data_IF_700798746022
#
_entry.id   IF_700798746022
#
_cell.length_a   1.000
_cell.length_b   1.000
_cell.length_c   1.000
_cell.angle_alpha   90.00
_cell.angle_beta   90.00
_cell.angle_gamma   90.00
#
_symmetry.space_group_name_H-M   'P 1'
#
loop_
_entity.id
_entity.type
_entity.pdbx_description
1 polymer ?
#
# COMPACT_ATOMS: atom_id res chain seq x y z
N UNK A 1 84.46 -56.52 -92.29
CA UNK A 1 84.64 -58.02 -92.36
C UNK A 1 83.09 -58.38 -92.13
N UNK A 2 82.16 -58.04 -92.28
CA UNK A 2 81.02 -58.71 -92.53
C UNK A 2 80.23 -57.82 -93.17
N UNK A 3 78.99 -57.84 -94.02
CA UNK A 3 78.43 -57.20 -95.08
C UNK A 3 77.09 -56.41 -94.31
N UNK A 4 76.83 -56.56 -93.34
CA UNK A 4 75.89 -56.23 -92.07
C UNK A 4 76.52 -55.33 -90.92
N UNK A 5 76.01 -54.20 -91.75
CA UNK A 5 76.16 -53.14 -90.36
C UNK A 5 75.69 -53.00 -89.43
N UNK A 6 76.16 -52.23 -88.45
CA UNK A 6 75.11 -52.42 -87.33
C UNK A 6 74.87 -51.12 -86.45
N UNK A 7 74.23 -50.25 -86.55
CA UNK A 7 73.84 -48.61 -85.86
C UNK A 7 74.45 -47.60 -86.88
N UNK A 8 75.63 -47.87 -88.23
CA UNK A 8 75.81 -47.04 -89.00
C UNK A 8 74.63 -46.26 -90.11
N UNK A 9 74.87 -45.18 -89.95
CA UNK A 9 74.04 -44.35 -90.57
C UNK A 9 72.59 -44.31 -89.96
N UNK A 10 72.04 -44.11 -88.56
CA UNK A 10 70.73 -43.63 -88.10
C UNK A 10 70.89 -42.20 -88.44
N UNK A 11 70.87 -41.69 -89.11
CA UNK A 11 69.98 -40.09 -89.99
C UNK A 11 68.74 -40.91 -89.94
N UNK A 12 67.75 -40.94 -89.52
CA UNK A 12 66.19 -40.86 -89.88
C UNK A 12 66.14 -39.47 -90.06
N UNK A 13 65.56 -39.06 -90.83
CA UNK A 13 65.09 -37.79 -91.43
C UNK A 13 64.38 -37.85 -90.41
N UNK A 14 64.53 -36.14 -89.91
CA UNK A 14 63.92 -35.29 -88.76
C UNK A 14 62.81 -35.11 -89.53
N UNK A 15 61.14 -35.68 -89.08
CA UNK A 15 60.44 -35.19 -89.30
C UNK A 15 60.04 -34.17 -88.48
N UNK A 16 59.27 -32.79 -89.52
CA UNK A 16 59.44 -31.57 -88.58
C UNK A 16 58.69 -31.77 -87.12
N UNK A 17 59.44 -31.00 -86.24
CA UNK A 17 58.77 -31.17 -84.64
C UNK A 17 57.86 -29.93 -84.68
N UNK A 18 57.05 -29.68 -85.62
CA UNK A 18 56.18 -28.19 -85.41
C UNK A 18 54.85 -29.41 -85.08
N UNK A 19 54.45 -29.56 -84.08
CA UNK A 19 52.71 -30.11 -83.76
C UNK A 19 51.84 -29.28 -84.88
N UNK A 20 51.17 -30.49 -85.26
CA UNK A 20 49.86 -29.75 -86.32
C UNK A 20 49.50 -28.14 -85.29
N UNK A 21 49.14 -27.32 -85.50
CA UNK A 21 48.45 -26.15 -84.87
C UNK A 21 49.53 -25.14 -84.26
N UNK A 22 51.11 -25.24 -84.44
CA UNK A 22 51.88 -24.28 -83.96
C UNK A 22 52.59 -23.80 -84.53
N UNK A 23 51.86 -23.48 -85.84
CA UNK A 23 52.56 -22.85 -87.29
C UNK A 23 51.15 -22.05 -87.54
N UNK A 24 49.92 -22.02 -87.13
CA UNK A 24 49.28 -22.04 -87.56
C UNK A 24 47.60 -22.59 -86.87
N UNK A 25 47.12 -22.02 -85.77
CA UNK A 25 45.87 -21.27 -85.51
C UNK A 25 45.71 -20.75 -84.16
N UNK A 26 46.41 -20.05 -83.49
CA UNK A 26 46.43 -19.40 -82.05
C UNK A 26 47.22 -17.84 -81.95
N UNK A 27 47.75 -17.71 -83.44
CA UNK A 27 48.44 -16.38 -83.48
C UNK A 27 47.37 -15.81 -84.58
N UNK A 28 46.70 -14.73 -84.00
CA UNK A 28 46.73 -13.18 -83.78
C UNK A 28 45.09 -12.47 -83.98
N UNK A 29 44.86 -12.24 -82.16
CA UNK A 29 43.96 -11.40 -81.91
C UNK A 29 44.69 -10.40 -80.65
N UNK A 30 45.55 -10.55 -80.71
CA UNK A 30 46.15 -10.05 -79.12
C UNK A 30 47.67 -9.47 -79.28
N UNK A 31 48.35 -9.61 -80.17
CA UNK A 31 49.50 -8.68 -80.45
C UNK A 31 49.52 -6.93 -80.45
N UNK A 32 48.37 -6.65 -79.63
CA UNK A 32 48.17 -5.15 -79.58
C UNK A 32 48.99 -5.14 -77.97
N UNK A 33 49.70 -4.39 -77.34
CA UNK A 33 50.36 -4.38 -75.92
C UNK A 33 48.77 -3.76 -75.09
N UNK A 34 47.36 -3.79 -75.18
CA UNK A 34 46.86 -3.57 -73.97
C UNK A 34 46.32 -4.74 -73.87
N UNK A 35 45.95 -4.53 -72.18
CA UNK A 35 46.16 -5.59 -71.32
C UNK A 35 44.92 -6.20 -71.85
N UNK A 36 44.76 -7.51 -72.87
CA UNK A 36 43.41 -8.32 -73.14
C UNK A 36 43.14 -9.40 -72.00
N UNK A 37 42.75 -9.26 -71.30
CA UNK A 37 42.65 -9.61 -70.18
C UNK A 37 42.03 -11.07 -70.18
N UNK A 38 43.11 -11.91 -70.66
CA UNK A 38 42.61 -13.40 -71.13
C UNK A 38 41.65 -14.16 -70.38
N UNK A 39 40.22 -15.04 -70.24
CA UNK A 39 39.40 -15.51 -70.20
C UNK A 39 40.13 -16.72 -68.92
N UNK A 40 39.81 -16.44 -67.42
CA UNK A 40 39.95 -17.60 -66.37
C UNK A 40 40.49 -18.51 -67.20
N UNK A 41 39.59 -19.25 -67.73
CA UNK A 41 39.49 -20.59 -68.55
C UNK A 41 40.52 -21.25 -69.30
N UNK A 42 41.04 -20.22 -69.90
CA UNK A 42 42.61 -20.28 -70.82
C UNK A 42 43.71 -20.22 -70.07
N UNK A 43 43.86 -19.70 -68.54
CA UNK A 43 44.77 -19.70 -68.13
C UNK A 43 44.71 -21.27 -66.95
N UNK A 44 43.77 -22.12 -66.74
CA UNK A 44 43.13 -23.04 -65.60
C UNK A 44 43.22 -24.17 -67.09
N UNK A 45 42.82 -24.43 -68.10
CA UNK A 45 43.22 -24.87 -69.34
C UNK A 45 44.83 -25.27 -69.51
N UNK A 46 45.58 -24.26 -69.60
CA UNK A 46 46.64 -24.07 -69.81
C UNK A 46 47.60 -24.80 -68.14
N UNK A 47 47.26 -24.68 -67.29
CA UNK A 47 47.77 -25.53 -66.00
C UNK A 47 47.41 -26.47 -65.86
N UNK A 48 46.01 -27.22 -66.11
CA UNK A 48 45.44 -28.44 -65.55
C UNK A 48 46.14 -28.88 -66.85
N UNK A 49 46.61 -28.85 -68.28
CA UNK A 49 46.65 -29.81 -69.49
C UNK A 49 48.34 -29.31 -70.00
N UNK A 50 48.13 -28.16 -70.37
CA UNK A 50 49.15 -28.02 -71.08
C UNK A 50 50.87 -27.74 -70.42
N UNK A 51 50.70 -27.29 -68.95
CA UNK A 51 51.98 -27.67 -68.43
C UNK A 51 52.08 -28.52 -67.69
N UNK A 52 51.72 -29.43 -67.31
CA UNK A 52 51.81 -31.27 -67.58
C UNK A 52 52.44 -31.85 -68.86
N UNK A 53 51.80 -31.38 -69.79
CA UNK A 53 51.92 -32.24 -71.29
C UNK A 53 53.63 -31.10 -71.19
N UNK A 54 53.82 -30.23 -70.93
CA UNK A 54 54.94 -29.63 -71.77
C UNK A 54 56.15 -29.93 -70.36
N UNK A 55 56.12 -30.51 -69.50
CA UNK A 55 56.90 -30.93 -68.06
C UNK A 55 57.29 -32.71 -68.69
N UNK A 56 55.90 -33.08 -69.03
CA UNK A 56 56.09 -34.54 -69.50
C UNK A 56 57.02 -34.65 -70.81
N UNK A 57 56.97 -33.78 -71.39
CA UNK A 57 57.70 -33.46 -72.79
C UNK A 57 59.55 -33.38 -72.18
N UNK A 58 59.20 -32.24 -71.65
CA UNK A 58 60.97 -31.92 -70.93
C UNK A 58 61.61 -32.89 -70.62
N UNK A 59 60.60 -33.80 -69.63
CA UNK A 59 61.15 -34.93 -68.84
C UNK A 59 61.74 -36.12 -69.58
N UNK A 60 60.69 -36.15 -70.63
CA UNK A 60 61.02 -37.22 -71.68
C UNK A 60 62.04 -36.91 -72.34
N UNK A 61 62.58 -36.06 -72.62
CA UNK A 61 63.99 -35.79 -73.58
C UNK A 61 65.04 -35.52 -72.83
N UNK A 62 64.89 -35.10 -71.50
CA UNK A 62 66.18 -35.58 -70.61
C UNK A 62 66.38 -36.92 -70.18
N UNK A 63 65.28 -37.88 -70.19
CA UNK A 63 65.55 -38.91 -69.88
C UNK A 63 66.51 -40.09 -71.14
N UNK A 64 65.45 -39.46 -72.65
CA UNK A 64 66.08 -40.23 -73.29
C UNK A 64 67.59 -39.37 -74.00
N UNK A 65 68.01 -38.83 -73.40
CA UNK A 65 68.83 -38.08 -74.20
C UNK A 65 70.25 -39.22 -72.91
N UNK A 66 69.84 -39.01 -71.34
CA UNK A 66 70.71 -39.59 -70.77
C UNK A 66 70.71 -41.73 -71.43
N UNK A 67 69.57 -41.80 -71.38
CA UNK A 67 69.23 -43.39 -72.11
C UNK A 67 70.48 -43.37 -73.54
N UNK A 68 69.99 -42.43 -73.90
CA UNK A 68 71.24 -42.19 -75.83
C UNK A 68 72.78 -42.70 -75.10
N UNK A 69 73.52 -41.62 -74.38
CA UNK A 69 74.57 -41.18 -73.66
C UNK A 69 75.15 -42.68 -73.07
N UNK A 70 74.23 -43.29 -71.90
CA UNK A 70 74.19 -44.84 -71.36
C UNK A 70 74.57 -45.77 -72.41
N UNK A 71 73.59 -45.73 -73.37
CA UNK A 71 73.75 -46.59 -74.86
C UNK A 71 74.86 -45.86 -75.34
N UNK A 72 75.51 -45.52 -75.65
CA UNK A 72 76.57 -45.08 -76.51
C UNK A 72 77.56 -45.45 -75.82
N UNK A 73 77.85 -45.41 -74.65
CA UNK A 73 78.97 -45.70 -73.43
C UNK A 73 78.78 -46.90 -73.12
N UNK A 74 77.59 -47.94 -73.23
CA UNK A 74 78.11 -49.86 -73.27
C UNK A 74 78.08 -49.96 -74.57
N UNK A 75 77.92 -49.31 -75.27
CA UNK A 75 77.87 -49.88 -76.96
C UNK A 75 79.68 -49.98 -77.46
N UNK A 76 80.39 -48.69 -77.08
CA UNK A 76 82.01 -48.19 -76.88
C UNK A 76 82.29 -49.44 -75.85
N UNK A 77 82.11 -49.52 -74.69
CA UNK A 77 82.08 -50.52 -74.13
C UNK A 77 82.26 -52.22 -74.47
N UNK A 78 81.13 -52.21 -75.29
CA UNK A 78 80.82 -53.66 -75.66
C UNK A 78 82.07 -53.86 -77.06
N UNK A 79 82.13 -53.06 -77.93
CA UNK A 79 83.45 -52.52 -78.86
C UNK A 79 84.84 -52.69 -78.50
N UNK A 80 85.21 -51.88 -76.67
CA UNK A 80 86.17 -52.44 -76.46
C UNK A 80 86.45 -54.32 -76.01
N UNK A 81 85.74 -54.68 -75.46
CA UNK A 81 85.58 -56.27 -75.19
C UNK A 81 85.12 -56.96 -76.44
N UNK A 82 84.68 -56.69 -77.51
CA UNK A 82 85.01 -57.59 -78.75
C UNK A 82 86.54 -57.70 -79.68
N UNK A 83 87.07 -55.76 -79.21
CA UNK A 83 88.23 -56.16 -79.98
C UNK A 83 89.41 -56.65 -78.81
N UNK A 84 89.47 -56.38 -77.49
CA UNK A 84 90.22 -57.74 -76.59
C UNK A 84 90.00 -59.29 -76.46
N UNK A 85 88.63 -59.45 -77.03
CA UNK A 85 88.21 -61.33 -76.43
C UNK A 85 87.11 -61.43 -77.97
N UNK A 86 87.87 -61.43 -79.09
CA UNK A 86 87.28 -61.91 -80.23
C UNK A 86 85.94 -62.84 -80.46
N UNK A 87 84.91 -62.58 -79.99
CA UNK A 87 84.01 -63.68 -80.11
C UNK A 87 83.80 -64.91 -81.15
N UNK A 88 83.51 -66.44 -80.74
CA UNK A 88 84.09 -67.31 -81.53
C UNK A 88 83.18 -67.34 -82.98
N UNK A 89 81.85 -66.50 -82.82
CA UNK A 89 81.04 -66.51 -83.84
C UNK A 89 81.93 -65.65 -85.27
N UNK A 90 82.64 -64.70 -84.79
CA UNK A 90 83.94 -63.46 -86.02
C UNK A 90 84.77 -64.87 -86.39
N UNK A 91 84.89 -65.63 -85.69
CA UNK A 91 86.23 -66.61 -86.19
C UNK A 91 85.84 -67.35 -86.91
N UNK A 92 84.53 -67.94 -86.72
CA UNK A 92 83.99 -69.06 -87.88
C UNK A 92 83.46 -68.21 -88.96
N UNK A 93 82.85 -67.14 -88.98
CA UNK A 93 82.81 -66.30 -89.93
C UNK A 93 83.52 -66.49 -90.85
N UNK A 94 84.79 -65.88 -90.06
CA UNK A 94 85.80 -66.13 -91.39
C UNK A 94 86.72 -66.82 -91.80
N UNK A 95 86.69 -68.23 -91.26
CA UNK A 95 86.88 -69.31 -91.97
C UNK A 95 85.62 -70.05 -92.97
N UNK A 96 84.64 -69.50 -92.83
CA UNK A 96 83.40 -70.31 -93.58
C UNK A 96 83.37 -70.40 -94.62
N UNK A 97 82.86 -71.67 -95.81
CA UNK A 97 83.26 -71.64 -96.71
C UNK A 97 82.18 -70.69 -97.68
N UNK A 98 81.77 -70.90 -98.95
CA UNK A 98 81.31 -69.57 -99.78
C UNK A 98 79.81 -70.30 -99.74
N UNK A 99 79.13 -71.51 -99.04
CA UNK A 99 77.90 -71.89 -99.11
C UNK A 99 77.49 -71.56 -97.70
N UNK A 100 78.16 -71.57 -96.73
CA UNK A 100 77.90 -71.33 -95.24
C UNK A 100 77.58 -69.83 -94.87
N UNK A 101 78.84 -69.14 -95.59
CA UNK A 101 78.38 -67.53 -95.28
C UNK A 101 77.16 -66.89 -95.42
N UNK A 102 76.64 -67.24 -96.81
CA UNK A 102 75.12 -66.26 -96.53
C UNK A 102 74.01 -66.64 -96.16
N UNK A 103 74.45 -68.09 -95.48
CA UNK A 103 73.55 -68.52 -94.07
C UNK A 103 73.81 -67.73 -93.08
N UNK A 104 74.58 -67.51 -92.26
CA UNK A 104 75.32 -67.41 -91.53
C UNK A 104 74.51 -65.53 -91.42
N UNK A 105 75.24 -64.96 -92.66
CA UNK A 105 74.53 -63.57 -92.92
C UNK A 105 73.20 -63.50 -92.37
N UNK A 106 72.03 -64.51 -92.84
CA UNK A 106 70.80 -64.87 -92.58
C UNK A 106 70.53 -64.61 -92.03
N UNK A 107 71.22 -65.41 -90.74
CA UNK A 107 70.83 -65.35 -89.62
C UNK A 107 71.23 -64.29 -88.85
N UNK A 108 72.24 -63.90 -88.70
CA UNK A 108 72.43 -62.50 -88.32
C UNK A 108 71.30 -60.95 -88.46
N UNK A 109 71.12 -60.83 -89.73
CA UNK A 109 69.96 -59.77 -90.32
C UNK A 109 68.75 -60.41 -89.81
N UNK A 110 68.29 -61.83 -88.95
CA UNK A 110 67.27 -62.06 -88.54
C UNK A 110 67.23 -61.44 -86.97
N UNK A 111 68.72 -61.58 -86.23
CA UNK A 111 68.61 -61.03 -85.11
C UNK A 111 68.80 -59.66 -84.96
N UNK A 112 69.45 -58.97 -86.10
CA UNK A 112 69.35 -57.80 -86.50
C UNK A 112 67.83 -57.16 -86.12
N UNK A 113 66.98 -58.11 -87.36
CA UNK A 113 65.66 -57.26 -87.35
C UNK A 113 64.66 -57.72 -85.72
N UNK A 114 65.05 -58.64 -85.20
CA UNK A 114 64.32 -59.12 -83.59
C UNK A 114 64.74 -57.92 -82.50
N UNK A 115 66.09 -57.87 -82.65
CA UNK A 115 67.00 -56.81 -81.99
C UNK A 115 66.07 -55.45 -81.93
N UNK A 116 66.10 -55.34 -83.09
CA UNK A 116 65.31 -53.57 -83.75
C UNK A 116 63.64 -53.92 -82.97
N UNK A 117 63.23 -55.04 -83.45
CA UNK A 117 61.71 -55.36 -82.81
C UNK A 117 61.54 -54.97 -81.28
N UNK A 118 62.68 -56.00 -81.02
CA UNK A 118 62.51 -55.87 -79.15
C UNK A 118 62.62 -53.83 -78.56
N UNK A 119 63.56 -53.28 -79.33
CA UNK A 119 63.91 -52.08 -79.12
C UNK A 119 63.04 -51.06 -78.78
N UNK A 120 61.96 -51.61 -80.63
CA UNK A 120 60.76 -50.91 -80.91
C UNK A 120 59.96 -51.36 -79.63
N UNK A 121 59.55 -52.55 -79.51
CA UNK A 121 58.86 -52.63 -78.12
C UNK A 121 58.62 -51.87 -77.27
N UNK A 122 60.45 -52.09 -76.17
CA UNK A 122 60.01 -51.59 -75.15
C UNK A 122 59.81 -49.89 -75.22
N UNK A 123 60.16 -49.38 -76.45
CA UNK A 123 59.88 -47.94 -76.67
C UNK A 123 58.61 -47.67 -76.69
N UNK A 124 57.64 -48.39 -77.32
CA UNK A 124 55.89 -48.20 -77.18
C UNK A 124 55.97 -48.30 -75.74
N UNK A 125 56.34 -49.71 -75.51
CA UNK A 125 55.87 -49.69 -73.51
C UNK A 125 56.09 -48.28 -73.01
N UNK A 126 57.32 -47.87 -73.07
CA UNK A 126 57.74 -46.62 -72.26
C UNK A 126 56.72 -45.06 -72.55
N UNK A 127 56.45 -45.05 -74.02
CA UNK A 127 56.08 -43.81 -74.46
C UNK A 127 54.66 -43.87 -73.93
N UNK A 128 53.73 -45.62 -73.53
CA UNK A 128 52.32 -46.10 -73.37
C UNK A 128 52.39 -45.54 -71.55
N UNK A 129 53.67 -45.70 -70.62
CA UNK A 129 53.81 -45.09 -69.63
C UNK A 129 53.55 -44.12 -69.42
N UNK A 130 54.66 -42.99 -69.99
CA UNK A 130 54.67 -41.84 -70.15
C UNK A 130 53.40 -40.86 -70.38
N UNK A 131 52.06 -41.42 -71.42
CA UNK A 131 50.99 -40.76 -71.67
C UNK A 131 49.69 -41.64 -70.78
N UNK A 132 50.02 -42.78 -70.19
CA UNK A 132 49.43 -42.73 -69.29
C UNK A 132 49.14 -41.99 -67.73
N UNK A 133 50.65 -41.62 -67.67
CA UNK A 133 50.84 -41.01 -66.08
C UNK A 133 50.33 -39.70 -66.81
N UNK A 134 50.21 -38.77 -67.79
CA UNK A 134 50.17 -37.89 -68.10
C UNK A 134 48.11 -38.09 -68.34
N UNK A 135 47.56 -39.05 -68.47
CA UNK A 135 46.43 -39.17 -68.25
C UNK A 135 45.79 -39.16 -66.79
N UNK A 136 46.16 -39.83 -66.14
CA UNK A 136 45.82 -39.98 -64.55
C UNK A 136 46.01 -38.82 -64.02
N UNK A 137 46.96 -37.65 -64.44
CA UNK A 137 47.43 -36.52 -63.51
C UNK A 137 45.85 -35.26 -64.23
N UNK A 138 45.67 -35.46 -65.54
CA UNK A 138 44.72 -35.04 -66.35
C UNK A 138 43.34 -35.20 -65.77
N UNK A 139 43.40 -36.44 -65.43
CA UNK A 139 41.81 -36.87 -64.57
C UNK A 139 42.02 -36.45 -63.60
N UNK A 140 42.75 -36.59 -62.90
CA UNK A 140 43.05 -36.01 -61.35
C UNK A 140 42.47 -34.44 -61.50
N UNK A 141 43.30 -33.72 -62.28
CA UNK A 141 42.77 -32.56 -62.18
C UNK A 141 41.09 -32.31 -62.42
N UNK A 142 41.00 -32.70 -63.62
CA UNK A 142 39.48 -33.00 -64.18
C UNK A 142 38.66 -32.57 -62.47
N UNK A 143 38.72 -34.12 -61.81
CA UNK A 143 38.34 -34.04 -61.23
C UNK A 143 38.14 -33.32 -60.11
N UNK A 144 39.27 -32.87 -59.52
CA UNK A 144 39.43 -31.37 -58.67
C UNK A 144 38.13 -29.93 -58.92
N UNK A 145 38.99 -30.11 -60.75
CA UNK A 145 37.58 -29.28 -61.31
C UNK A 145 36.63 -29.14 -61.06
N UNK A 146 36.06 -30.39 -61.29
CA UNK A 146 34.30 -30.83 -60.91
C UNK A 146 33.70 -30.81 -59.53
N UNK A 147 34.97 -31.13 -58.60
CA UNK A 147 34.53 -30.78 -57.47
C UNK A 147 34.92 -29.49 -56.75
N UNK A 148 35.35 -28.57 -57.32
CA UNK A 148 34.92 -26.90 -57.77
C UNK A 148 34.30 -26.16 -58.24
N UNK A 149 33.40 -26.77 -58.83
CA UNK A 149 32.35 -26.27 -59.78
C UNK A 149 31.29 -26.91 -59.23
N UNK A 150 30.79 -27.68 -58.52
CA UNK A 150 30.02 -28.39 -57.42
C UNK A 150 30.17 -27.34 -56.31
N UNK A 151 31.23 -27.10 -55.65
CA UNK A 151 31.31 -25.87 -54.35
C UNK A 151 30.94 -24.53 -54.73
N UNK A 152 31.20 -24.50 -55.77
CA UNK A 152 30.89 -22.80 -56.35
C UNK A 152 29.39 -23.02 -56.73
N UNK A 153 28.96 -23.80 -57.27
CA UNK A 153 27.98 -23.70 -57.31
C UNK A 153 26.55 -24.24 -56.30
N UNK A 154 26.87 -25.00 -55.22
CA UNK A 154 26.52 -24.89 -53.80
C UNK A 154 26.68 -23.48 -53.10
N UNK A 155 27.68 -22.67 -53.24
CA UNK A 155 28.20 -21.35 -52.91
C UNK A 155 27.16 -20.45 -53.08
N UNK A 156 26.93 -19.88 -54.63
CA UNK A 156 26.43 -19.76 -55.39
C UNK A 156 24.60 -19.21 -54.81
N UNK A 157 24.05 -20.70 -54.71
CA UNK A 157 22.99 -21.18 -54.39
C UNK A 157 22.77 -20.58 -52.86
N UNK A 158 23.47 -20.55 -52.01
CA UNK A 158 23.41 -20.22 -50.71
C UNK A 158 23.04 -18.47 -50.64
N UNK A 159 24.62 -18.07 -51.15
CA UNK A 159 24.62 -16.82 -51.55
C UNK A 159 22.82 -16.45 -51.92
N UNK A 160 22.67 -16.82 -53.35
CA UNK A 160 21.29 -16.28 -54.00
C UNK A 160 20.54 -16.41 -53.04
N UNK A 161 20.31 -17.19 -52.52
CA UNK A 161 19.00 -16.81 -51.47
C UNK A 161 19.60 -15.93 -50.05
N UNK A 162 20.48 -15.42 -49.77
CA UNK A 162 20.77 -14.38 -48.63
C UNK A 162 21.02 -12.96 -49.39
N UNK A 163 21.80 -13.19 -50.67
CA UNK A 163 22.57 -11.50 -50.50
C UNK A 163 21.43 -10.91 -51.67
N UNK A 164 19.97 -11.28 -52.33
CA UNK A 164 18.85 -10.23 -51.97
C UNK A 164 18.50 -10.01 -50.61
N UNK A 165 17.90 -10.56 -50.00
CA UNK A 165 17.40 -9.67 -48.27
C UNK A 165 18.53 -8.96 -47.79
N UNK A 166 20.12 -8.96 -47.84
CA UNK A 166 21.23 -8.37 -47.43
C UNK A 166 21.11 -7.31 -48.27
N UNK A 167 21.10 -7.17 -49.70
CA UNK A 167 20.92 -5.78 -50.38
C UNK A 167 20.22 -4.69 -49.78
N UNK A 168 18.67 -5.44 -50.07
CA UNK A 168 17.36 -4.74 -49.29
C UNK A 168 17.81 -4.13 -47.83
N UNK A 169 18.40 -4.98 -47.17
CA UNK A 169 18.66 -4.07 -45.96
C UNK A 169 19.41 -2.88 -46.43
N UNK A 170 20.13 -3.26 -47.00
CA UNK A 170 21.49 -2.31 -47.02
C UNK A 170 20.55 -1.07 -47.80
N UNK A 171 20.13 -1.23 -48.48
CA UNK A 171 19.20 0.34 -49.23
C UNK A 171 18.25 0.79 -48.27
N UNK A 172 17.93 0.08 -47.85
CA UNK A 172 16.78 0.51 -46.86
C UNK A 172 17.18 0.99 -45.58
N UNK A 173 18.31 1.04 -44.97
CA UNK A 173 19.69 1.85 -43.91
C UNK A 173 20.06 2.15 -44.73
N UNK A 174 20.48 2.71 -45.59
CA UNK A 174 20.94 3.39 -46.52
C UNK A 174 20.05 4.86 -46.53
N UNK A 175 18.40 4.75 -47.01
CA UNK A 175 17.75 5.46 -46.99
C UNK A 175 17.47 6.13 -45.55
N UNK A 176 17.51 4.98 -44.43
CA UNK A 176 16.90 5.63 -43.39
C UNK A 176 18.32 6.45 -42.62
N UNK A 177 19.40 6.59 -43.20
CA UNK A 177 20.47 6.99 -42.85
C UNK A 177 20.74 8.44 -43.34
N UNK A 178 20.02 8.60 -44.56
CA UNK A 178 20.45 9.75 -45.70
C UNK A 178 19.29 10.64 -45.21
N UNK A 179 17.79 10.10 -44.44
CA UNK A 179 16.79 10.74 -43.71
C UNK A 179 16.99 11.39 -42.52
N UNK A 180 17.28 10.58 -41.92
CA UNK A 180 18.55 11.26 -40.18
C UNK A 180 19.36 11.89 -40.69
N UNK A 181 20.19 11.64 -41.56
CA UNK A 181 21.31 13.08 -42.31
C UNK A 181 20.62 14.60 -42.36
N UNK A 182 19.56 14.44 -43.48
CA UNK A 182 18.74 15.10 -43.75
C UNK A 182 17.76 16.15 -42.09
N UNK A 183 17.42 15.13 -41.64
CA UNK A 183 16.26 15.91 -40.52
C UNK A 183 17.55 16.60 -39.60
N UNK A 184 18.82 16.13 -38.85
CA UNK A 184 19.99 16.75 -38.41
C UNK A 184 20.03 17.72 -39.33
N UNK A 185 20.63 18.40 -40.61
CA UNK A 185 21.09 19.02 -41.28
C UNK A 185 20.17 20.27 -41.05
N UNK A 186 18.51 19.95 -40.98
CA UNK A 186 17.23 20.84 -41.05
C UNK A 186 17.55 21.29 -39.44
N UNK A 187 17.84 20.58 -38.21
CA UNK A 187 17.84 20.63 -37.20
C UNK A 187 19.09 21.68 -36.76
N UNK A 188 19.97 21.21 -37.54
CA UNK A 188 21.40 22.38 -37.37
C UNK A 188 20.99 23.60 -38.33
N UNK A 189 20.05 23.42 -38.78
CA UNK A 189 19.83 24.86 -39.67
C UNK A 189 18.98 25.71 -39.07
N UNK A 190 17.78 25.17 -37.65
CA UNK A 190 17.17 25.65 -37.38
C UNK A 190 17.54 26.73 -36.15
N UNK A 191 16.96 27.72 -36.76
CA UNK A 191 17.98 28.94 -35.58
C UNK A 191 17.90 28.87 -33.92
N UNK A 192 19.55 28.50 -33.11
CA UNK A 192 19.25 28.34 -31.78
C UNK A 192 18.65 29.13 -30.99
N UNK A 193 18.37 30.53 -31.61
CA UNK A 193 17.69 31.67 -30.95
C UNK A 193 16.04 31.13 -30.83
N UNK A 194 15.85 30.46 -31.91
CA UNK A 194 14.10 30.23 -32.15
C UNK A 194 14.18 29.41 -31.02
N UNK A 195 14.43 28.22 -31.28
CA UNK A 195 14.84 27.20 -29.83
C UNK A 195 14.71 27.50 -28.46
N UNK A 196 15.73 28.25 -28.25
CA UNK A 196 15.66 28.84 -26.92
C UNK A 196 14.48 29.56 -26.10
N UNK A 197 13.80 30.54 -26.70
CA UNK A 197 12.49 31.29 -26.91
C UNK A 197 11.48 30.38 -27.01
N UNK A 198 11.45 29.29 -28.35
CA UNK A 198 9.94 28.31 -27.47
C UNK A 198 10.59 27.17 -26.61
N UNK A 199 11.74 27.14 -25.57
CA UNK A 199 12.13 26.25 -24.38
C UNK A 199 11.43 27.67 -23.33
N UNK A 200 12.00 28.63 -23.19
CA UNK A 200 11.55 29.25 -22.27
C UNK A 200 9.91 29.72 -21.86
N UNK A 201 9.24 29.92 -23.56
CA UNK A 201 7.76 29.68 -23.46
C UNK A 201 7.76 28.54 -23.32
N UNK A 202 7.76 27.06 -23.70
CA UNK A 202 7.53 25.83 -22.63
C UNK A 202 7.70 25.96 -21.07
N UNK A 203 8.63 26.60 -21.07
CA UNK A 203 8.69 26.56 -18.93
C UNK A 203 7.62 27.48 -18.74
N UNK A 204 7.83 28.82 -19.18
CA UNK A 204 6.38 29.73 -18.51
C UNK A 204 5.36 28.36 -18.36
N UNK A 205 4.76 27.96 -19.82
CA UNK A 205 3.77 27.42 -20.29
C UNK A 205 3.31 26.19 -18.77
N UNK A 206 4.70 25.54 -18.69
CA UNK A 206 4.58 24.56 -17.71
C UNK A 206 4.26 24.88 -16.49
N UNK A 207 5.22 26.49 -16.14
CA UNK A 207 4.92 27.30 -14.67
C UNK A 207 3.35 27.48 -14.46
N UNK A 208 2.60 28.17 -15.41
CA UNK A 208 1.09 28.57 -15.71
C UNK A 208 0.12 27.26 -15.85
N UNK A 209 1.01 26.07 -15.77
CA UNK A 209 0.08 24.87 -16.28
C UNK A 209 0.38 24.26 -14.39
N UNK A 210 1.33 24.48 -13.71
CA UNK A 210 1.43 23.87 -12.39
C UNK A 210 0.96 24.96 -11.66
N UNK A 211 0.37 26.23 -12.07
CA UNK A 211 -0.34 27.37 -11.10
C UNK A 211 -1.78 27.14 -11.11
N UNK A 212 -2.36 26.30 -12.40
CA UNK A 212 -3.57 26.36 -12.68
C UNK A 212 -3.91 24.82 -11.75
N UNK A 213 -3.03 23.96 -11.86
CA UNK A 213 -3.24 22.59 -11.23
C UNK A 213 -3.75 22.87 -10.07
N UNK A 214 -2.70 23.60 -9.17
CA UNK A 214 -2.63 24.15 -7.61
C UNK A 214 -4.11 24.89 -7.26
N UNK A 215 -4.66 25.59 -8.16
CA UNK A 215 -5.71 26.39 -8.16
C UNK A 215 -7.02 25.18 -8.49
N UNK A 216 -6.93 24.53 -9.72
CA UNK A 216 -7.84 23.33 -9.53
C UNK A 216 -8.09 23.01 -8.37
N UNK A 217 -6.77 22.11 -7.78
CA UNK A 217 -6.90 21.45 -6.34
C UNK A 217 -7.29 22.42 -5.29
N UNK A 218 -7.02 23.49 -5.08
CA UNK A 218 -7.57 24.51 -4.06
C UNK A 218 -9.14 24.50 -4.29
N UNK A 219 -9.59 24.71 -5.64
CA UNK A 219 -11.15 24.80 -5.89
C UNK A 219 -12.04 23.35 -5.42
N UNK A 220 -10.87 22.18 -5.87
CA UNK A 220 -11.40 21.09 -5.87
C UNK A 220 -11.91 20.57 -4.12
N UNK A 221 -10.89 21.27 -3.54
CA UNK A 221 -11.14 20.87 -1.69
C UNK A 221 -11.96 21.74 -1.29
N UNK A 222 -12.50 22.94 -1.63
CA UNK A 222 -13.31 24.03 -1.84
C UNK A 222 -14.54 23.77 -1.63
N UNK A 223 -14.81 22.82 -3.28
CA UNK A 223 -15.94 22.22 -3.52
C UNK A 223 -16.71 20.99 -3.03
N UNK A 224 -15.33 20.23 -2.03
CA UNK A 224 -15.16 18.93 -1.74
C UNK A 224 -15.82 19.73 -0.10
N UNK A 225 -15.52 20.51 0.48
CA UNK A 225 -15.60 21.68 1.59
C UNK A 225 -17.11 21.94 1.55
N UNK A 226 -18.03 22.57 0.48
CA UNK A 226 -18.91 22.84 0.66
C UNK A 226 -20.10 21.86 -0.16
N UNK A 227 -19.55 20.55 -0.33
CA UNK A 227 -20.65 19.63 -0.94
C UNK A 227 -20.48 18.49 0.53
N UNK A 228 -19.78 18.71 1.36
CA UNK A 228 -19.67 18.29 2.91
C UNK A 228 -20.86 18.90 3.62
N UNK A 229 -20.77 20.69 3.42
CA UNK A 229 -21.42 21.27 4.23
C UNK A 229 -22.59 21.31 3.70
N UNK A 230 -23.40 21.34 2.40
CA UNK A 230 -24.63 21.19 1.68
C UNK A 230 -24.78 19.80 2.47
N UNK A 231 -24.27 18.37 2.66
CA UNK A 231 -24.67 17.34 3.09
C UNK A 231 -24.82 17.07 4.64
N UNK A 232 -24.39 18.06 5.46
CA UNK A 232 -24.67 18.24 6.78
C UNK A 232 -25.96 19.28 6.58
N UNK A 233 -25.84 20.28 5.57
CA UNK A 233 -27.61 21.16 5.77
C UNK A 233 -28.60 20.01 5.37
N UNK A 234 -28.59 18.89 4.61
CA UNK A 234 -29.48 18.40 4.06
C UNK A 234 -29.65 17.48 5.15
N UNK A 235 -28.86 17.02 5.78
CA UNK A 235 -28.98 16.09 7.57
C UNK A 235 -29.89 16.69 8.37
N UNK A 236 -29.09 18.14 8.65
CA UNK A 236 -30.08 18.81 9.50
C UNK A 236 -31.34 18.99 8.88
N UNK A 237 -31.66 19.28 7.42
CA UNK A 237 -33.15 19.75 7.21
C UNK A 237 -33.86 18.29 7.31
N UNK A 238 -33.47 17.14 6.79
CA UNK A 238 -34.03 16.27 7.31
C UNK A 238 -33.97 15.70 8.57
N UNK A 239 -33.36 15.85 9.40
CA UNK A 239 -33.46 15.74 10.76
C UNK A 239 -34.68 16.69 11.14
N UNK A 240 -34.62 18.19 10.61
CA UNK A 240 -35.68 19.37 11.15
C UNK A 240 -36.85 19.12 10.62
N UNK A 241 -36.95 18.19 9.64
CA UNK A 241 -38.54 18.01 9.00
C UNK A 241 -38.80 16.91 9.75
N UNK A 242 -37.67 15.58 10.27
CA UNK A 242 -38.38 14.75 10.90
C UNK A 242 -38.96 15.39 12.74
N UNK A 243 -38.53 16.40 12.91
CA UNK A 243 -38.77 17.13 14.14
C UNK A 243 -40.35 17.47 13.72
N UNK A 244 -40.34 18.52 12.82
CA UNK A 244 -41.84 18.78 12.70
C UNK A 244 -42.64 17.86 12.14
N UNK A 245 -42.20 16.79 11.55
CA UNK A 245 -43.74 16.19 11.11
C UNK A 245 -44.16 15.02 12.67
N UNK A 246 -42.86 15.29 13.48
CA UNK A 246 -43.15 14.65 14.81
C UNK A 246 -43.83 15.46 15.23
N UNK A 247 -43.86 16.72 15.46
CA UNK A 247 -44.27 17.92 15.98
C UNK A 247 -45.39 18.22 15.69
N UNK A 248 -45.63 17.92 14.44
CA UNK A 248 -46.70 18.06 13.54
C UNK A 248 -48.54 16.74 14.31
N UNK A 249 -47.66 15.54 14.00
CA UNK A 249 -47.95 14.57 14.57
C UNK A 249 -48.45 15.12 15.84
N UNK A 250 -47.74 15.38 16.88
CA UNK A 250 -48.29 15.76 18.60
C UNK A 250 -49.11 16.65 18.31
N UNK A 251 -49.13 17.99 17.33
CA UNK A 251 -50.14 18.81 17.20
C UNK A 251 -51.39 18.53 16.64
N UNK A 252 -51.44 17.14 16.10
CA UNK A 252 -53.25 16.73 15.05
C UNK A 252 -53.21 15.74 16.32
N UNK A 253 -52.76 15.03 17.41
CA UNK A 253 -52.87 14.33 18.17
C UNK A 253 -53.87 15.78 19.14
N UNK A 254 -52.78 16.92 19.49
CA UNK A 254 -53.62 17.78 20.28
C UNK A 254 -54.92 18.08 19.96
N UNK A 255 -55.01 18.67 18.46
CA UNK A 255 -56.06 18.88 17.94
C UNK A 255 -57.46 18.19 17.77
N UNK A 256 -56.83 16.98 18.21
CA UNK A 256 -58.24 15.84 18.60
C UNK A 256 -58.01 15.81 19.89
N UNK A 257 -57.02 16.86 21.00
CA UNK A 257 -57.58 16.84 21.77
C UNK A 257 -59.00 17.50 22.34
N UNK A 258 -59.71 16.49 22.43
CA UNK A 258 -61.33 17.52 22.66
C UNK A 258 -61.39 18.54 24.02
N UNK A 259 -62.09 19.37 23.85
CA UNK A 259 -61.64 20.53 25.37
C UNK A 259 -61.79 19.99 26.60
N UNK A 260 -62.77 18.96 26.58
CA UNK A 260 -62.71 17.58 27.87
C UNK A 260 -61.40 17.31 28.34
N UNK A 261 -60.31 16.87 27.64
CA UNK A 261 -59.39 16.29 27.75
C UNK A 261 -58.41 17.89 28.36
N UNK A 262 -58.45 18.70 27.80
CA UNK A 262 -57.59 19.86 28.48
C UNK A 262 -57.78 20.13 29.87
N UNK A 263 -59.50 20.13 29.62
CA UNK A 263 -59.78 19.90 31.50
C UNK A 263 -59.52 19.14 32.25
N UNK A 264 -60.00 17.70 31.69
CA UNK A 264 -59.44 16.73 32.29
C UNK A 264 -58.07 16.73 32.68
N UNK A 265 -56.55 17.06 32.17
CA UNK A 265 -55.68 16.99 32.95
C UNK A 265 -55.26 17.93 33.48
N UNK A 266 -56.34 19.42 33.34
CA UNK A 266 -55.90 20.30 34.59
C UNK A 266 -56.62 20.11 35.43
N UNK A 267 -57.08 19.91 35.91
CA UNK A 267 -57.99 19.24 37.05
C UNK A 267 -57.22 17.90 38.00
N UNK A 268 -56.57 16.91 36.97
CA UNK A 268 -55.20 15.75 37.18
C UNK A 268 -54.03 16.50 37.97
N UNK A 269 -53.67 17.71 37.28
CA UNK A 269 -52.36 18.58 37.75
C UNK A 269 -53.10 19.31 38.98
N UNK A 270 -54.43 19.78 39.38
CA UNK A 270 -54.62 20.32 40.03
C UNK A 270 -54.93 19.77 41.53
N UNK A 271 -55.20 18.34 40.94
CA UNK A 271 -55.49 16.94 42.08
C UNK A 271 -54.36 16.75 42.68
N UNK A 272 -52.83 16.89 41.88
CA UNK A 272 -51.26 16.40 42.33
C UNK A 272 -51.06 17.63 42.75
N UNK A 273 -51.03 18.57 42.88
CA UNK A 273 -50.92 19.92 43.55
C UNK A 273 -51.82 20.10 44.54
N UNK A 274 -52.64 19.64 44.88
CA UNK A 274 -53.34 19.88 46.23
C UNK A 274 -52.72 18.13 47.03
N UNK A 275 -52.72 17.09 46.21
CA UNK A 275 -52.11 16.03 46.81
C UNK A 275 -50.86 16.06 47.58
N UNK A 276 -50.11 16.85 47.10
CA UNK A 276 -48.84 16.69 47.48
C UNK A 276 -48.33 18.08 47.94
N UNK A 277 -49.10 19.62 48.15
CA UNK A 277 -48.79 20.54 48.73
C UNK A 277 -47.72 21.10 47.89
N UNK A 278 -47.09 20.77 46.87
CA UNK A 278 -46.29 21.53 45.92
C UNK A 278 -47.47 22.18 45.37
N UNK A 279 -46.60 23.44 44.95
CA UNK A 279 -47.05 24.79 43.82
C UNK A 279 -45.92 25.46 43.31
N UNK A 280 -46.35 24.48 41.17
CA UNK A 280 -44.95 25.90 40.60
C UNK A 280 -45.27 26.71 40.82
N UNK A 281 -44.28 27.86 40.65
CA UNK A 281 -44.58 28.92 41.26
C UNK A 281 -43.99 29.62 39.83
N UNK A 282 -42.32 29.61 39.65
CA UNK A 282 -42.12 30.08 38.72
C UNK A 282 -40.98 29.08 38.01
N UNK A 283 -40.76 29.05 36.36
CA UNK A 283 -39.30 28.35 36.01
C UNK A 283 -38.97 29.41 35.05
N UNK A 284 -37.93 29.87 35.46
CA UNK A 284 -36.73 30.07 33.92
C UNK A 284 -35.68 29.14 34.07
N UNK A 285 -34.83 29.11 33.33
CA UNK A 285 -34.08 28.04 32.57
C UNK A 285 -32.69 28.30 33.92
N UNK A 286 -32.51 29.37 34.52
CA UNK A 286 -31.60 29.23 35.75
C UNK A 286 -32.01 29.10 37.20
N UNK A 287 -33.47 28.91 37.59
CA UNK A 287 -33.85 28.83 38.90
C UNK A 287 -35.53 28.50 38.54
N UNK A 288 -35.49 27.78 39.66
CA UNK A 288 -37.06 27.08 39.46
C UNK A 288 -37.11 27.20 40.81
N UNK A 289 -38.60 28.36 41.44
CA UNK A 289 -39.76 28.57 42.74
C UNK A 289 -39.99 27.11 42.44
N UNK A 290 -40.11 26.48 43.85
CA UNK A 290 -41.38 25.60 44.02
C UNK A 290 -41.88 26.10 45.67
N UNK A 291 -43.50 26.10 45.70
CA UNK A 291 -44.05 26.39 47.29
C UNK A 291 -44.39 25.00 47.71
N UNK A 292 -44.01 24.56 49.31
CA UNK A 292 -44.42 24.07 49.49
C UNK A 292 -45.55 24.30 50.75
N UNK A 293 -46.44 23.93 51.22
CA UNK A 293 -47.77 24.15 51.79
C UNK A 293 -47.85 25.56 52.16
N UNK A 294 -47.50 26.44 50.68
CA UNK A 294 -47.79 27.56 50.57
C UNK A 294 -46.94 28.66 51.86
N UNK A 295 -46.57 27.94 52.34
CA UNK A 295 -45.24 29.15 53.45
C UNK A 295 -43.41 28.70 52.84
N UNK A 296 -43.51 27.88 52.42
CA UNK A 296 -42.12 27.25 51.97
C UNK A 296 -41.52 27.53 50.82
N UNK A 297 -41.08 28.70 50.38
CA UNK A 297 -40.47 29.21 48.87
C UNK A 297 -39.02 28.55 49.12
N UNK A 298 -39.34 27.28 48.36
CA UNK A 298 -37.62 26.32 47.68
C UNK A 298 -37.15 27.37 46.34
N UNK A 299 -36.29 27.83 46.64
CA UNK A 299 -35.65 28.39 44.87
C UNK A 299 -34.54 27.28 44.83
N UNK A 300 -34.18 26.34 43.65
CA UNK A 300 -33.51 25.38 43.22
C UNK A 300 -32.91 25.95 41.43
N UNK A 301 -31.90 26.06 41.91
CA UNK A 301 -30.19 26.81 41.33
C UNK A 301 -30.12 25.38 40.55
N UNK A 302 -29.71 25.19 38.96
CA UNK A 302 -29.49 23.57 39.04
C UNK A 302 -27.62 24.00 38.41
N UNK A 303 -27.39 23.16 39.34
CA UNK A 303 -25.49 22.84 39.99
C UNK A 303 -24.88 23.54 40.87
N UNK A 304 -26.00 23.90 41.62
CA UNK A 304 -25.52 24.24 43.43
C UNK A 304 -25.41 22.57 44.13
N UNK A 305 -24.49 22.46 44.95
CA UNK A 305 -24.44 21.03 45.42
C UNK A 305 -25.08 21.06 46.85
N UNK A 306 -25.26 22.20 46.99
CA UNK A 306 -25.33 22.89 48.65
C UNK A 306 -26.61 23.87 48.31
N UNK A 307 -27.92 23.43 49.43
CA UNK A 307 -29.03 24.50 49.45
C UNK A 307 -28.50 26.01 50.25
N UNK A 308 -28.20 26.99 49.47
CA UNK A 308 -27.58 27.75 49.97
C UNK A 308 -28.37 28.60 50.74
N UNK A 309 -27.59 29.47 51.50
CA UNK A 309 -28.72 30.65 52.95
C UNK A 309 -29.74 30.91 52.41
N UNK A 310 -29.93 31.49 50.92
CA UNK A 310 -31.11 32.31 50.03
C UNK A 310 -32.03 31.53 49.72
N UNK A 311 -31.53 30.37 49.42
CA UNK A 311 -32.46 29.09 48.82
C UNK A 311 -34.18 28.87 49.19
N UNK A 312 -34.09 28.89 50.78
CA UNK A 312 -35.26 29.12 51.20
C UNK A 312 -35.61 30.20 52.14
N UNK A 313 -36.93 30.25 51.69
CA UNK A 313 -37.73 31.34 51.78
C UNK A 313 -39.16 31.01 52.92
N UNK A 314 -39.12 31.86 54.10
CA UNK A 314 -40.34 31.62 54.25
C UNK A 314 -41.82 32.88 53.75
N UNK A 315 -42.70 32.59 53.33
CA UNK A 315 -43.82 33.28 53.12
C UNK A 315 -44.62 33.76 54.18
N UNK A 316 -45.18 35.25 54.09
CA UNK A 316 -45.77 35.42 55.67
C UNK A 316 -47.45 34.49 55.23
N UNK A 317 -47.27 34.28 56.49
CA UNK A 317 -48.95 33.49 56.87
C UNK A 317 -50.05 34.68 56.58
N UNK A 318 -51.16 34.48 56.72
CA UNK A 318 -52.48 35.04 56.69
C UNK A 318 -52.75 36.00 57.40
N UNK A 319 -53.55 37.05 57.46
CA UNK A 319 -52.54 38.09 58.54
C UNK A 319 -54.27 38.43 59.62
N UNK A 320 -53.99 37.13 60.19
CA UNK A 320 -54.78 37.12 61.27
C UNK A 320 -54.63 36.48 62.44
N UNK A 321 -53.65 36.33 62.34
CA UNK A 321 -51.59 34.61 63.33
C UNK A 321 -51.65 35.50 64.00
N UNK A 322 -51.57 35.06 65.43
CA UNK A 322 -51.58 35.15 66.74
C UNK A 322 -49.54 35.41 66.81
N UNK A 323 -49.13 36.86 67.57
CA UNK A 323 -47.96 37.37 67.70
C UNK A 323 -46.86 36.05 67.79
N UNK A 324 -47.16 34.96 68.76
CA UNK A 324 -46.27 34.33 69.35
C UNK A 324 -46.29 33.29 68.39
N UNK A 325 -47.57 32.60 67.84
CA UNK A 325 -47.38 31.74 66.79
C UNK A 325 -46.25 32.11 65.60
N UNK A 326 -46.46 33.68 65.26
CA UNK A 326 -45.57 33.84 64.20
C UNK A 326 -44.12 33.63 64.72
N UNK A 327 -43.91 34.02 65.68
CA UNK A 327 -42.56 33.73 66.31
C UNK A 327 -42.32 32.41 66.48
N UNK A 328 -42.95 31.13 66.68
CA UNK A 328 -42.51 29.71 66.57
C UNK A 328 -42.39 29.70 65.33
N UNK A 329 -43.22 29.66 64.72
CA UNK A 329 -43.18 29.62 62.85
C UNK A 329 -41.97 29.96 62.35
N UNK A 330 -41.15 31.07 62.96
CA UNK A 330 -39.78 31.65 62.51
C UNK A 330 -38.54 31.09 62.92
N UNK A 331 -38.77 30.43 64.54
CA UNK A 331 -38.59 29.39 65.11
C UNK A 331 -37.65 28.46 64.13
N UNK A 332 -38.73 28.04 64.20
CA UNK A 332 -39.05 26.67 63.67
C UNK A 332 -38.38 26.29 62.12
N UNK A 333 -38.76 27.24 61.32
CA UNK A 333 -37.89 27.59 60.12
C UNK A 333 -36.85 27.72 60.11
N UNK A 334 -36.23 28.88 61.40
CA UNK A 334 -34.29 28.73 61.29
C UNK A 334 -34.06 27.08 62.01
N UNK A 335 -34.60 26.43 62.93
CA UNK A 335 -34.48 24.88 62.60
C UNK A 335 -34.23 24.19 61.59
N UNK A 336 -35.03 24.20 60.68
CA UNK A 336 -35.52 23.54 59.63
C UNK A 336 -34.11 24.07 58.74
N UNK A 337 -34.00 24.88 58.14
CA UNK A 337 -32.78 25.44 57.49
C UNK A 337 -31.69 24.96 57.80
N UNK A 338 -31.58 25.27 58.97
CA UNK A 338 -30.00 25.03 60.13
C UNK A 338 -29.60 23.41 59.36
N UNK A 339 -30.91 22.32 59.80
CA UNK A 339 -31.20 21.11 59.31
C UNK A 339 -31.05 20.88 58.19
N UNK A 340 -31.16 21.90 57.10
CA UNK A 340 -31.56 21.16 55.64
C UNK A 340 -29.63 22.05 54.80
N UNK A 341 -28.92 22.30 55.87
CA UNK A 341 -27.86 23.04 55.75
C UNK A 341 -26.35 22.08 55.99
N UNK A 342 -27.32 21.20 56.18
CA UNK A 342 -26.58 19.46 56.74
C UNK A 342 -26.25 18.55 55.54
N UNK A 343 -27.31 18.73 54.52
CA UNK A 343 -27.51 18.07 53.52
C UNK A 343 -26.86 18.36 52.44
N UNK A 344 -25.96 17.30 51.53
CA UNK A 344 -25.68 17.68 50.53
C UNK A 344 -25.66 16.63 49.81
N UNK A 345 -26.84 16.96 48.98
CA UNK A 345 -27.03 16.09 47.96
C UNK A 345 -27.88 16.35 46.28
N UNK A 346 -27.22 16.05 45.15
CA UNK A 346 -27.27 16.32 44.05
C UNK A 346 -28.71 16.00 43.55
N UNK A 347 -29.31 15.22 44.62
CA UNK A 347 -30.95 14.65 43.60
C UNK A 347 -31.72 15.83 43.95
N UNK A 348 -32.76 16.50 43.18
CA UNK A 348 -33.84 17.00 43.28
C UNK A 348 -34.72 16.65 44.10
N UNK A 349 -34.88 15.11 43.74
CA UNK A 349 -36.01 14.57 44.19
C UNK A 349 -35.96 14.33 45.82
N UNK A 350 -34.32 14.41 46.24
CA UNK A 350 -34.48 14.08 47.77
C UNK A 350 -33.82 15.36 48.21
N UNK A 351 -33.57 16.61 47.81
CA UNK A 351 -33.96 18.14 48.43
C UNK A 351 -35.44 17.96 48.74
N UNK A 352 -36.48 17.79 47.81
CA UNK A 352 -37.97 17.78 47.71
C UNK A 352 -38.33 17.07 49.39
N UNK A 353 -38.14 16.15 49.10
CA UNK A 353 -38.47 14.77 50.21
C UNK A 353 -38.00 15.24 51.28
N UNK A 354 -36.73 15.66 51.68
CA UNK A 354 -36.17 16.22 53.04
C UNK A 354 -36.83 18.07 53.42
N UNK A 355 -36.94 18.80 52.48
CA UNK A 355 -38.13 19.68 52.73
C UNK A 355 -39.53 19.12 53.23
N UNK A 356 -40.30 18.18 52.77
CA UNK A 356 -41.27 17.81 52.72
C UNK A 356 -41.25 17.48 54.17
N UNK A 357 -40.30 16.39 54.76
CA UNK A 357 -39.99 15.57 56.02
C UNK A 357 -40.08 17.10 56.81
N UNK A 358 -38.83 17.50 57.09
CA UNK A 358 -38.75 18.64 57.66
C UNK A 358 -39.78 19.26 58.45
N UNK A 359 -40.26 19.98 57.40
CA UNK A 359 -41.46 21.06 57.58
C UNK A 359 -42.67 20.34 58.15
N UNK A 360 -43.34 18.96 57.38
CA UNK A 360 -43.96 18.77 58.20
C UNK A 360 -44.04 18.18 59.36
N UNK A 361 -42.60 17.70 60.22
CA UNK A 361 -41.82 17.57 61.29
C UNK A 361 -42.27 19.18 62.13
N UNK A 362 -42.35 20.22 61.78
CA UNK A 362 -42.36 20.92 62.21
C UNK A 362 -44.22 21.57 62.31
N UNK A 363 -44.66 21.40 61.33
CA UNK A 363 -46.03 21.56 61.49
C UNK A 363 -47.13 20.67 62.46
N UNK A 364 -46.44 19.60 62.97
CA UNK A 364 -47.00 19.07 63.88
C UNK A 364 -46.22 19.08 65.19
N UNK A 365 -44.68 19.90 65.62
CA UNK A 365 -44.62 20.84 66.39
C UNK A 365 -45.35 21.83 66.98
N UNK A 366 -45.61 22.40 65.54
CA UNK A 366 -46.55 23.67 65.97
C UNK A 366 -47.46 23.56 66.51
N UNK A 367 -48.48 21.97 66.28
CA UNK A 367 -49.92 22.06 66.63
C UNK A 367 -49.99 21.73 67.95
N UNK A 368 -48.70 21.14 68.61
CA UNK A 368 -48.19 20.47 70.01
C UNK A 368 -48.01 21.85 70.92
N UNK A 369 -47.73 22.90 70.22
CA UNK A 369 -47.07 24.14 71.06
C UNK A 369 -48.05 25.07 70.73
N UNK A 370 -49.31 25.01 69.71
CA UNK A 370 -50.56 25.38 69.94
C UNK A 370 -51.49 25.13 71.16
N UNK A 371 -51.32 23.47 71.02
CA UNK A 371 -52.24 22.85 72.42
C UNK A 371 -51.56 23.55 74.24
N UNK A 372 -50.14 23.48 73.99
CA UNK A 372 -49.62 23.94 75.04
C UNK A 372 -49.94 25.26 75.45
N UNK A 373 -49.92 26.04 74.54
CA UNK A 373 -50.11 27.89 74.68
C UNK A 373 -51.89 27.79 74.93
N UNK A 374 -52.63 27.16 74.65
CA UNK A 374 -53.91 27.33 74.98
C UNK A 374 -54.07 26.56 76.32
N UNK A 375 -53.09 25.92 77.06
CA UNK A 375 -53.43 25.44 78.50
C UNK A 375 -52.26 26.09 79.45
N UNK A 376 -51.23 26.59 79.23
CA UNK A 376 -50.54 27.26 79.45
C UNK A 376 -49.78 28.36 79.09
N UNK A 377 -49.23 29.28 80.17
CA UNK A 377 -48.61 30.46 79.34
C UNK A 377 -47.31 30.16 78.76
N UNK A 378 -47.06 30.38 77.98
CA UNK A 378 -45.16 30.16 77.06
C UNK A 378 -44.77 31.11 77.02
N UNK A 379 -43.06 31.09 77.10
CA UNK A 379 -42.40 31.94 76.75
C UNK A 379 -41.40 31.34 75.65
N UNK A 380 -40.93 31.92 74.33
CA UNK A 380 -39.93 31.48 73.23
C UNK A 380 -38.95 32.06 73.95
N UNK A 381 -37.67 31.03 73.48
CA UNK A 381 -36.67 31.35 73.66
C UNK A 381 -36.45 31.09 72.16
N UNK A 382 -35.77 31.98 71.31
CA UNK A 382 -35.53 31.81 69.48
C UNK A 382 -34.15 31.46 69.38
N UNK A 383 -34.05 30.58 68.53
CA UNK A 383 -32.34 30.00 68.33
C UNK A 383 -31.67 31.39 67.85
N UNK A 384 -30.50 31.91 68.84
CA UNK A 384 -29.80 33.10 68.71
C UNK A 384 -28.32 32.54 67.74
N UNK A 385 -27.94 33.01 66.82
CA UNK A 385 -27.28 33.01 66.16
C UNK A 385 -25.68 32.69 66.81
N UNK A 386 -25.18 31.22 67.76
CA UNK A 386 -24.15 30.97 68.19
C UNK A 386 -24.46 31.04 69.25
N UNK A 387 -24.29 29.71 69.70
CA UNK A 387 -23.38 28.66 69.27
C UNK A 387 -24.65 27.22 69.65
N UNK A 388 -25.69 27.53 70.32
CA UNK A 388 -26.75 26.76 70.03
C UNK A 388 -27.76 26.65 69.54
N UNK A 389 -28.33 26.37 68.29
CA UNK A 389 -29.20 26.53 67.39
C UNK A 389 -30.33 25.71 68.03
N UNK A 390 -30.53 25.72 69.50
CA UNK A 390 -31.74 25.26 70.27
C UNK A 390 -33.26 25.81 70.27
N UNK A 391 -34.40 25.56 70.20
CA UNK A 391 -35.47 26.32 70.11
C UNK A 391 -36.06 25.83 71.45
N UNK A 392 -35.87 26.67 72.21
CA UNK A 392 -36.61 26.68 73.95
C UNK A 392 -38.12 27.05 74.22
N UNK A 393 -38.96 26.39 74.54
CA UNK A 393 -39.86 26.53 74.58
C UNK A 393 -40.42 26.29 76.23
N UNK A 394 -40.44 27.13 76.62
CA UNK A 394 -40.77 27.94 78.19
C UNK A 394 -42.14 27.29 78.67
N UNK A 395 -42.26 27.00 79.78
CA UNK A 395 -43.59 26.72 80.29
C UNK A 395 -43.51 27.01 81.65
N UNK A 396 -44.62 27.71 81.83
CA UNK A 396 -44.74 28.42 83.14
C UNK A 396 -45.86 27.21 84.03
N UNK A 397 -45.22 26.70 85.09
CA UNK A 397 -46.33 25.75 85.92
C UNK A 397 -46.75 26.69 87.07
N UNK A 398 -47.94 26.87 87.57
CA UNK A 398 -48.44 26.94 88.77
C UNK A 398 -48.62 25.90 89.98
N UNK A 399 -48.16 25.76 90.62
CA UNK A 399 -48.15 24.72 91.48
C UNK A 399 -48.98 25.48 93.05
N UNK A 400 -49.45 24.76 94.16
CA UNK A 400 -50.00 25.15 95.01
C UNK A 400 -49.36 26.37 95.88
N UNK A 401 -48.35 26.01 96.19
CA UNK A 401 -47.54 27.17 96.97
C UNK A 401 -46.07 27.25 96.55
N UNK A 402 -46.04 27.29 94.98
CA UNK A 402 -44.92 27.49 94.16
C UNK A 402 -44.91 27.35 92.40
N UNK A 403 -43.77 28.01 91.96
CA UNK A 403 -43.87 28.32 90.52
C UNK A 403 -42.76 28.08 90.36
N UNK A 404 -42.62 27.28 89.03
CA UNK A 404 -41.72 26.02 87.98
C UNK A 404 -41.96 27.07 86.71
N UNK A 405 -40.86 26.91 85.83
CA UNK A 405 -40.72 27.21 84.66
C UNK A 405 -40.20 25.80 83.44
N UNK A 406 -40.54 25.48 83.31
CA UNK A 406 -40.57 23.97 82.80
C UNK A 406 -40.22 24.73 81.00
N UNK A 407 -38.35 24.42 80.88
CA UNK A 407 -37.91 24.35 79.34
C UNK A 407 -37.91 23.31 78.21
N UNK A 408 -37.99 22.98 77.52
CA UNK A 408 -38.02 21.99 76.26
C UNK A 408 -37.16 22.96 75.60
N UNK A 409 -36.36 22.35 75.17
CA UNK A 409 -35.54 22.14 74.16
C UNK A 409 -35.27 21.63 73.04
N UNK A 410 -35.54 21.96 72.00
CA UNK A 410 -35.38 21.14 70.57
C UNK A 410 -34.49 21.70 69.65
N UNK A 411 -33.31 20.59 69.51
CA UNK A 411 -32.57 20.82 67.76
C UNK A 411 -32.80 20.45 67.20
N UNK A 412 -32.02 21.18 65.91
CA UNK A 412 -32.34 21.01 64.38
C UNK A 412 -32.34 19.47 64.22
N UNK A 413 -31.44 18.50 64.58
CA UNK A 413 -30.94 17.27 64.10
C UNK A 413 -32.49 16.86 64.76
N UNK A 414 -33.12 17.00 65.86
CA UNK A 414 -34.06 16.35 66.47
C UNK A 414 -35.41 16.53 65.83
N UNK A 415 -35.19 17.66 65.04
CA UNK A 415 -36.40 18.35 64.09
C UNK A 415 -36.37 17.26 62.89
N UNK A 416 -34.96 16.74 62.54
CA UNK A 416 -34.81 16.32 61.12
C UNK A 416 -35.33 14.43 61.14
N UNK A 417 -35.18 13.94 62.20
CA UNK A 417 -35.81 12.94 62.66
C UNK A 417 -37.46 12.73 63.06
N UNK A 418 -37.87 13.80 63.63
CA UNK A 418 -39.01 14.04 64.30
C UNK A 418 -39.90 12.85 63.47
N UNK A 419 -41.00 12.42 63.87
CA UNK A 419 -41.14 12.32 65.17
C UNK A 419 -40.37 11.09 65.93
N UNK A 420 -39.62 10.92 65.74
CA UNK A 420 -38.64 9.25 66.42
C UNK A 420 -37.85 9.74 67.28
N UNK A 421 -37.42 11.08 67.49
CA UNK A 421 -36.50 12.01 68.18
C UNK A 421 -37.11 12.75 68.96
N UNK A 422 -38.43 12.35 69.04
CA UNK A 422 -39.71 13.07 70.48
C UNK A 422 -39.18 12.29 71.94
N UNK A 423 -38.75 11.39 72.05
CA UNK A 423 -38.40 11.03 73.33
C UNK A 423 -36.88 11.83 73.81
N UNK A 424 -36.63 12.33 72.95
CA UNK A 424 -35.12 12.76 73.13
C UNK A 424 -34.90 14.02 73.45
N UNK A 425 -36.52 14.82 73.64
CA UNK A 425 -36.53 16.51 73.99
C UNK A 425 -36.16 16.51 75.31
N UNK A 426 -34.99 17.59 75.54
CA UNK A 426 -34.36 17.93 76.93
C UNK A 426 -35.26 18.72 77.51
N UNK A 427 -35.33 18.36 78.83
CA UNK A 427 -36.34 19.47 79.88
C UNK A 427 -35.68 19.85 80.83
N UNK A 428 -35.64 21.06 80.95
CA UNK A 428 -34.98 21.62 82.01
C UNK A 428 -35.98 22.42 82.84
N UNK A 429 -35.54 22.71 83.96
CA UNK A 429 -36.71 22.95 85.23
C UNK A 429 -35.67 24.53 85.71
N UNK A 430 -36.60 25.25 86.24
CA UNK A 430 -35.97 26.51 87.50
C UNK A 430 -37.05 26.96 88.13
N UNK A 431 -36.66 26.96 89.39
CA UNK A 431 -37.91 27.51 90.48
C UNK A 431 -37.59 29.37 90.24
N UNK A 432 -39.03 29.67 90.15
CA UNK A 432 -39.18 31.35 89.76
C UNK A 432 -39.31 31.98 91.69
N UNK A 433 -40.50 31.19 92.28
CA UNK A 433 -40.23 30.87 93.79
C UNK A 433 -40.95 29.60 94.46
N UNK A 434 -40.82 29.53 95.76
CA UNK A 434 -40.79 28.13 96.62
C UNK A 434 -40.13 27.17 96.48
N UNK A 435 -40.50 26.03 97.30
CA UNK A 435 -39.82 24.77 97.89
C UNK A 435 -40.02 23.43 97.17
N UNK A 436 -40.58 23.87 95.80
CA UNK A 436 -40.77 22.60 94.89
C UNK A 436 -39.44 21.97 94.40
N UNK A 437 -39.01 20.66 94.75
CA UNK A 437 -38.02 19.85 94.36
C UNK A 437 -38.27 19.83 92.56
N UNK A 438 -37.01 20.60 92.25
CA UNK A 438 -36.63 20.88 90.64
C UNK A 438 -36.91 19.28 90.22
N UNK A 439 -36.19 18.26 90.55
CA UNK A 439 -34.92 17.25 90.22
C UNK A 439 -36.33 16.79 89.71
N UNK A 440 -37.33 16.65 90.86
CA UNK A 440 -38.96 15.71 90.40
C UNK A 440 -39.59 15.90 89.15
N UNK A 441 -40.19 17.16 89.18
CA UNK A 441 -40.60 17.90 88.51
C UNK A 441 -40.32 17.21 86.60
N UNK A 442 -38.82 18.09 86.75
CA UNK A 442 -38.38 17.17 85.59
C UNK A 442 -37.71 15.74 85.48
N UNK A 443 -37.78 15.09 86.22
CA UNK A 443 -37.89 13.64 86.23
C UNK A 443 -38.71 12.98 85.81
N UNK A 444 -40.10 13.44 86.27
CA UNK A 444 -41.20 13.45 86.04
C UNK A 444 -42.09 13.53 84.48
N UNK A 445 -41.52 14.85 84.07
CA UNK A 445 -41.73 15.31 82.58
C UNK A 445 -41.00 14.68 82.19
N UNK A 446 -39.15 14.57 82.06
CA UNK A 446 -38.68 13.54 81.06
C UNK A 446 -38.90 11.89 80.24
N UNK A 447 -39.56 11.46 81.93
CA UNK A 447 -40.41 10.11 82.22
C UNK A 447 -41.60 10.12 81.18
N UNK A 448 -41.91 11.00 81.14
CA UNK A 448 -43.40 11.24 80.03
C UNK A 448 -42.75 11.17 78.63
N UNK A 449 -42.14 12.13 78.43
CA UNK A 449 -41.86 11.87 77.15
C UNK A 449 -40.91 10.87 76.42
N UNK A 450 -40.43 10.32 77.35
CA UNK A 450 -39.48 9.08 76.87
C UNK A 450 -40.53 7.65 76.83
N UNK A 451 -41.90 7.99 77.33
CA UNK A 451 -42.89 6.72 77.15
C UNK A 451 -43.49 7.15 75.79
N UNK A 452 -43.45 8.48 74.62
CA UNK A 452 -44.02 8.53 73.53
C UNK A 452 -43.15 7.67 72.73
N UNK A 453 -44.29 7.36 72.39
CA UNK A 453 -44.41 5.96 71.22
C UNK A 453 -44.30 6.38 69.66
N UNK A 454 -43.97 5.92 68.44
CA UNK A 454 -44.33 5.90 67.41
C UNK A 454 -45.14 6.92 66.84
N UNK A 455 -46.36 6.43 67.44
CA UNK A 455 -47.73 6.38 67.15
C UNK A 455 -48.56 7.07 68.17
N UNK A 456 -47.90 7.77 69.16
CA UNK A 456 -48.83 8.28 69.86
C UNK A 456 -48.23 10.02 70.40
N UNK A 457 -47.81 10.43 69.09
CA UNK A 457 -46.80 12.34 69.39
C UNK A 457 -47.96 13.21 69.79
N UNK A 458 -48.92 12.97 69.81
CA UNK A 458 -50.23 14.14 70.17
C UNK A 458 -50.22 14.75 71.59
N UNK A 459 -50.00 15.90 71.74
CA UNK A 459 -50.40 16.06 73.03
C UNK A 459 -49.43 16.01 74.41
N UNK A 460 -48.23 15.46 73.87
CA UNK A 460 -47.00 14.62 75.15
C UNK A 460 -46.66 15.66 75.66
N UNK A 461 -46.51 16.55 75.24
CA UNK A 461 -45.74 17.95 76.15
C UNK A 461 -46.46 18.64 76.79
N UNK A 462 -47.92 18.26 76.84
CA UNK A 462 -49.08 18.87 77.80
C UNK A 462 -49.13 17.83 78.72
N UNK A 463 -49.22 16.24 78.22
CA UNK A 463 -49.81 15.26 79.32
C UNK A 463 -48.02 15.47 80.00
N UNK A 464 -46.81 15.33 79.73
CA UNK A 464 -45.69 16.04 80.46
C UNK A 464 -45.75 17.01 81.42
N UNK A 465 -46.26 18.04 81.18
CA UNK A 465 -46.63 19.47 82.31
C UNK A 465 -47.80 19.17 83.05
N UNK A 466 -48.47 18.07 82.53
CA UNK A 466 -49.80 17.50 83.55
C UNK A 466 -49.04 16.61 84.96
N UNK A 467 -48.15 15.46 84.37
CA UNK A 467 -47.60 14.53 85.05
C UNK A 467 -46.34 15.08 86.03
N UNK A 468 -45.62 16.01 85.38
CA UNK A 468 -44.90 16.77 86.27
C UNK A 468 -45.92 17.86 87.61
N UNK A 469 -46.91 18.40 87.72
CA UNK A 469 -47.84 18.47 88.60
C UNK A 469 -48.28 18.01 89.94
N UNK A 470 -48.50 16.43 88.60
CA UNK A 470 -49.13 15.83 89.66
C UNK A 470 -47.87 14.95 90.79
N UNK A 471 -47.01 14.77 90.21
CA UNK A 471 -45.75 14.61 91.14
C UNK A 471 -45.03 15.62 91.99
N UNK A 472 -46.33 16.64 92.39
CA UNK A 472 -45.94 17.61 93.50
C UNK A 472 -47.52 17.85 94.32
N UNK A 473 -48.51 17.36 94.19
CA UNK A 473 -49.94 16.66 94.69
C UNK A 473 -49.14 15.55 95.96
#
# INVERSE_FOLDING_TARGET
>A
MTSVTFMDGLTVKRRSTVGPGVLGSVRDQGIDGKNTNRPLADYVSAAAVGIPQLEMYIWACQELKKNITTSQETVNSFDEQVEKNNPLLFREYMTANEEERPLMEGQLKIMKAHARLCAKEKWYQWRQGLIQDLQNTVTEHLTKLQEDHEFIQKTQAHLGASLPELRARHTALAEQLALERGNIKELEGDNPEQLKELREGIAEQNTQIESFRNELAEVATKSERLNSKIADIEDQCTQQLAITAKAEQHCTMLRSCTRSEVFRLKEDYESLERMHLWTVGKRKADETVLVYDSRVQVTLQPGRKTLGIDSLRLLRGSDGEDELIREVIEGLFLLVRDGLKSLSTQNVQEIIRAVTGAWTAATHLLAEIRILYQKYPISLSLPDSAPASELGVSVLLMLQDSKADLTFTIDPAMLMDWPSSAPNVKCNGSIVYGDAHIESLVQAASNRIAQATSDQFYGYLVDACREAIASQE
#
